data_IF_657720282538
#
_entry.id   IF_657720282538
#
_cell.length_a   1.000
_cell.length_b   1.000
_cell.length_c   1.000
_cell.angle_alpha   90.00
_cell.angle_beta   90.00
_cell.angle_gamma   90.00
#
_symmetry.space_group_name_H-M   'P 1'
#
loop_
_entity.id
_entity.type
_entity.pdbx_description
1 polymer ?
#
# COMPACT_ATOMS: atom_id res chain seq x y z
N UNK A 1 -2.60 10.61 -0.94
CA UNK A 1 -2.55 12.15 -1.49
C UNK A 1 -1.07 12.23 -1.10
N UNK A 2 0.14 12.59 -2.40
CA UNK A 2 0.81 13.05 -2.51
C UNK A 2 1.70 12.19 -4.08
N UNK A 3 3.01 12.73 -4.49
CA UNK A 3 3.90 11.86 -5.51
C UNK A 3 5.23 11.25 -4.72
N UNK A 4 4.75 9.80 -4.89
CA UNK A 4 6.11 8.85 -4.56
C UNK A 4 6.84 8.14 -5.76
N UNK A 5 7.14 8.78 -6.29
CA UNK A 5 7.91 8.58 -7.27
C UNK A 5 9.28 8.33 -6.96
N UNK A 6 9.78 9.45 -6.25
CA UNK A 6 10.78 10.18 -5.77
C UNK A 6 11.12 10.37 -4.31
N UNK A 7 9.93 10.36 -3.21
CA UNK A 7 9.85 10.26 -1.94
C UNK A 7 9.73 9.50 -1.70
N UNK A 8 9.48 9.19 -0.48
CA UNK A 8 8.58 8.08 0.92
C UNK A 8 7.41 8.67 1.33
N UNK A 9 6.13 8.24 1.42
CA UNK A 9 5.48 8.70 2.45
C UNK A 9 6.14 9.26 4.18
N UNK A 10 5.13 10.44 4.47
CA UNK A 10 6.06 10.69 6.08
C UNK A 10 5.16 9.30 6.77
N UNK A 11 6.04 9.29 8.12
CA UNK A 11 5.83 8.16 8.85
C UNK A 11 4.39 7.38 9.49
N UNK A 12 3.80 9.12 9.92
CA UNK A 12 2.30 9.25 9.78
C UNK A 12 1.85 8.52 9.06
N UNK A 13 2.11 8.79 7.73
CA UNK A 13 1.04 8.73 6.87
C UNK A 13 1.00 6.89 6.50
N UNK A 14 2.45 6.54 6.92
CA UNK A 14 2.64 5.38 6.23
C UNK A 14 1.93 4.30 7.41
N UNK A 15 2.07 4.54 8.59
CA UNK A 15 1.42 3.64 9.62
C UNK A 15 -0.32 4.29 9.91
N UNK A 16 -0.46 5.13 9.22
CA UNK A 16 -2.19 5.24 8.85
C UNK A 16 -3.05 4.67 8.35
N UNK A 17 -1.99 4.11 7.17
CA UNK A 17 -2.38 3.35 5.75
C UNK A 17 -2.03 1.79 6.31
N UNK A 18 -1.51 1.57 7.53
CA UNK A 18 -1.33 0.50 7.67
C UNK A 18 -2.08 -0.12 8.56
N UNK A 19 -2.79 0.85 9.43
CA UNK A 19 -3.62 0.43 10.20
C UNK A 19 -5.28 0.71 9.54
N UNK A 20 -5.80 1.63 8.79
CA UNK A 20 -6.82 1.49 8.05
C UNK A 20 -6.93 0.35 7.28
N UNK A 21 -5.52 -0.36 6.54
CA UNK A 21 -5.24 -1.55 5.72
C UNK A 21 -6.07 -2.77 6.51
N UNK A 22 -5.50 -3.16 7.56
CA UNK A 22 -5.87 -3.88 8.56
C UNK A 22 -6.53 -4.16 9.25
N UNK A 23 -7.82 -2.76 9.53
CA UNK A 23 -8.92 -3.16 9.72
C UNK A 23 -9.67 -3.35 8.98
N UNK A 24 -9.38 -2.75 7.80
CA UNK A 24 -10.31 -3.43 6.31
C UNK A 24 -10.57 -4.83 6.30
N UNK A 25 -8.87 -5.10 5.88
CA UNK A 25 -9.17 -6.64 5.87
C UNK A 25 -9.64 -7.72 6.91
N UNK A 26 -9.51 -7.38 8.17
CA UNK A 26 -10.37 -7.95 8.91
C UNK A 26 -11.92 -7.97 9.08
N UNK A 27 -12.00 -6.54 9.02
CA UNK A 27 -13.84 -6.18 9.07
C UNK A 27 -14.14 -7.08 7.43
N UNK A 28 -13.55 -6.76 6.47
CA UNK A 28 -14.62 -7.77 5.30
C UNK A 28 -13.94 -8.97 4.83
N UNK A 29 -12.83 -9.38 5.79
CA UNK A 29 -11.88 -10.72 4.99
C UNK A 29 -11.08 -10.70 4.20
N UNK A 30 -10.59 -9.61 3.56
CA UNK A 30 -9.69 -9.90 2.61
C UNK A 30 -8.46 -10.09 2.85
N UNK A 31 -7.80 -11.35 2.52
CA UNK A 31 -6.85 -11.80 2.89
C UNK A 31 -5.54 -11.57 2.32
N UNK A 32 -4.31 -11.43 2.60
CA UNK A 32 -3.26 -10.52 2.20
C UNK A 32 -2.93 -10.54 0.78
N UNK A 33 -2.66 -11.56 0.17
CA UNK A 33 -2.30 -11.77 -1.51
C UNK A 33 -3.51 -10.76 -2.09
N UNK A 34 -4.55 -10.36 -1.50
CA UNK A 34 -5.42 -9.12 -2.50
C UNK A 34 -4.85 -7.90 -2.43
N UNK A 35 -4.45 -7.37 -1.47
CA UNK A 35 -3.67 -6.57 -1.57
C UNK A 35 -2.45 -5.82 -2.37
N UNK A 36 -2.91 -5.63 -3.31
CA UNK A 36 -2.30 -4.97 -4.77
C UNK A 36 -1.89 -3.46 -5.06
N UNK A 37 -0.71 -3.65 -5.95
CA UNK A 37 -0.24 -1.70 -5.93
C UNK A 37 -1.25 -1.94 -7.68
N UNK A 38 -1.90 -0.23 -7.35
CA UNK A 38 -2.40 0.17 -8.42
C UNK A 38 -1.70 -0.68 -9.58
N UNK A 39 -0.54 -0.54 -10.11
CA UNK A 39 0.09 -1.30 -11.41
C UNK A 39 0.08 -2.54 -11.56
N UNK A 40 -0.57 -3.09 -10.67
CA UNK A 40 -1.17 -4.80 -10.70
C UNK A 40 -2.26 -5.27 -11.28
N UNK A 41 -3.24 -4.33 -10.88
CA UNK A 41 -4.77 -4.61 -11.55
C UNK A 41 -4.87 -3.46 -12.39
N UNK A 42 -4.30 -2.19 -12.90
CA UNK A 42 -4.46 -1.32 -13.83
C UNK A 42 -4.72 -2.12 -15.35
N UNK A 43 -5.59 -1.78 -15.76
CA UNK A 43 -5.43 -2.16 -17.53
C UNK A 43 -4.53 -1.16 -18.24
N UNK A 44 -3.21 -1.18 -18.24
CA UNK A 44 -2.39 -0.35 -18.86
C UNK A 44 -1.60 0.18 -18.36
N UNK A 45 -0.09 0.68 -18.39
CA UNK A 45 0.75 0.66 -17.64
C UNK A 45 0.85 2.03 -16.80
N UNK A 46 1.24 1.53 -15.12
CA UNK A 46 1.02 2.84 -14.20
C UNK A 46 1.86 2.84 -13.75
N UNK A 47 2.83 3.77 -13.27
CA UNK A 47 3.74 3.65 -11.85
C UNK A 47 3.22 3.18 -10.21
N UNK A 48 1.85 4.26 -10.09
CA UNK A 48 1.41 4.09 -8.66
C UNK A 48 1.32 2.67 -8.39
N UNK A 49 1.85 2.57 -7.23
CA UNK A 49 1.63 3.94 -6.11
C UNK A 49 3.09 4.57 -5.94
N UNK A 50 4.18 4.66 -6.71
CA UNK A 50 5.21 5.21 -7.36
C UNK A 50 6.56 4.50 -6.81
N UNK A 51 7.39 4.75 -7.46
CA UNK A 51 8.84 3.86 -7.47
C UNK A 51 9.30 4.18 -5.94
N UNK A 52 8.93 5.29 -5.45
CA UNK A 52 9.49 5.74 -3.75
C UNK A 52 8.61 5.08 -2.55
N UNK A 53 7.62 4.27 -3.08
CA UNK A 53 6.40 4.20 -2.01
C UNK A 53 6.95 2.53 -1.53
N UNK A 54 7.30 2.76 -0.40
CA UNK A 54 7.90 1.46 0.43
C UNK A 54 7.04 -0.41 0.26
N UNK A 55 6.38 -0.43 -0.72
CA UNK A 55 5.61 -1.41 -0.60
C UNK A 55 6.11 -2.80 -0.28
N UNK A 56 7.30 -3.15 0.06
CA UNK A 56 7.88 -4.57 0.56
C UNK A 56 7.34 -3.73 1.96
N UNK A 57 7.74 -2.87 2.85
CA UNK A 57 7.79 -2.88 4.01
C UNK A 57 6.39 -2.68 4.58
N UNK A 58 5.56 -1.93 3.56
CA UNK A 58 4.22 -1.87 3.68
C UNK A 58 3.28 -3.59 4.04
N UNK A 59 3.74 -4.18 2.98
CA UNK A 59 3.10 -6.01 2.74
C UNK A 59 3.98 -6.40 4.37
N UNK A 60 5.35 -6.24 4.57
CA UNK A 60 5.15 -7.11 6.07
C UNK A 60 4.78 -6.57 6.67
N UNK A 61 4.81 -4.98 6.95
CA UNK A 61 3.76 -4.54 8.06
C UNK A 61 2.62 -4.81 8.29
N UNK A 62 1.71 -5.70 7.35
CA UNK A 62 0.30 -6.07 7.40
C UNK A 62 0.55 -7.51 8.02
N UNK A 63 1.59 -8.12 7.66
CA UNK A 63 1.75 -9.85 7.97
C UNK A 63 1.92 -9.97 9.88
N UNK A 64 2.36 -9.01 10.46
CA UNK A 64 2.38 -8.80 11.62
C UNK A 64 0.97 -8.53 12.64
#
# INVERSE_FOLDING_TARGET
>A
VGNYEHKKPSPKQFYALVRLTKTLMKKYRIPLSHVLPHRAVRRGPTDCPGKAFPWKAFIQALKQ
#
